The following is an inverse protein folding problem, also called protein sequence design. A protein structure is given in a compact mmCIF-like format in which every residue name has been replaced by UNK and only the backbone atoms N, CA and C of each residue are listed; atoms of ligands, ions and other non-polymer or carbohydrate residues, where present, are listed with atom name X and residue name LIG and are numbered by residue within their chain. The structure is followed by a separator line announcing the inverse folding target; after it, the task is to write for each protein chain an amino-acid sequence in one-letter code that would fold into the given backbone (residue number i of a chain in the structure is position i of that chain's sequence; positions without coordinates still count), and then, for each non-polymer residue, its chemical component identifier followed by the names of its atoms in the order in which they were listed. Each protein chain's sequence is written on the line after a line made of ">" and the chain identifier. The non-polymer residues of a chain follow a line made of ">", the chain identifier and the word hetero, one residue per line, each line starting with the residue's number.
data_IF_270469314357
#
_entry.id   IF_270469314357
#
_cell.length_a   1.000
_cell.length_b   1.000
_cell.length_c   1.000
_cell.angle_alpha   90.00
_cell.angle_beta   90.00
_cell.angle_gamma   90.00
#
_symmetry.space_group_name_H-M   'P 1'
#
loop_
_entity.id
_entity.type
_entity.pdbx_description
1 polymer ?
#
# COMPACT_ATOMS: atom_id res chain seq x y z
N UNK A 1 32.66 -47.27 69.30
CA UNK A 1 31.39 -47.60 69.31
C UNK A 1 31.16 -46.19 68.42
N UNK A 2 30.37 -46.48 66.77
CA UNK A 2 29.71 -45.54 66.39
C UNK A 2 28.50 -44.54 66.29
N UNK A 3 28.57 -43.16 65.63
CA UNK A 3 27.59 -42.05 65.40
C UNK A 3 27.29 -41.66 64.47
N UNK A 4 27.05 -42.11 63.62
CA UNK A 4 26.07 -41.88 62.58
C UNK A 4 26.22 -40.71 61.66
N UNK A 5 26.36 -40.44 60.45
CA UNK A 5 26.64 -39.54 59.33
C UNK A 5 25.51 -38.34 59.44
N UNK A 6 25.28 -37.46 59.19
CA UNK A 6 24.18 -36.70 58.53
C UNK A 6 24.89 -35.86 57.21
N UNK A 7 25.33 -36.10 56.14
CA UNK A 7 25.69 -35.44 54.86
C UNK A 7 24.41 -34.62 54.38
N UNK A 8 24.14 -33.85 54.53
CA UNK A 8 22.95 -32.82 53.76
C UNK A 8 23.34 -32.70 52.86
N UNK A 9 22.50 -33.36 51.08
CA UNK A 9 22.82 -32.91 50.07
C UNK A 9 21.64 -31.84 50.00
N UNK A 10 22.02 -30.79 49.59
CA UNK A 10 22.05 -29.59 49.05
C UNK A 10 21.33 -30.07 47.45
N UNK A 11 20.69 -30.17 46.85
CA UNK A 11 20.11 -30.64 45.65
C UNK A 11 19.28 -28.95 44.99
N UNK A 12 20.54 -28.05 44.08
CA UNK A 12 20.58 -26.83 43.65
C UNK A 12 19.60 -27.48 42.70
N UNK A 13 18.24 -27.12 42.71
CA UNK A 13 17.75 -27.64 41.45
C UNK A 13 17.65 -25.50 40.47
N UNK A 14 18.45 -26.15 39.74
CA UNK A 14 18.71 -24.63 39.09
C UNK A 14 17.53 -24.97 37.65
N UNK A 15 16.79 -23.57 37.77
CA UNK A 15 15.72 -23.43 36.98
C UNK A 15 16.15 -22.72 35.62
N UNK A 16 16.23 -23.55 34.64
CA UNK A 16 16.53 -23.03 33.56
C UNK A 16 15.39 -22.45 32.76
N UNK A 17 15.33 -21.04 33.04
CA UNK A 17 13.85 -20.59 32.59
C UNK A 17 13.95 -20.59 31.00
N UNK A 18 13.84 -21.29 30.08
CA UNK A 18 13.87 -21.35 28.57
C UNK A 18 12.99 -19.73 28.19
N UNK A 19 13.34 -18.99 27.85
CA UNK A 19 12.69 -17.56 27.29
C UNK A 19 12.34 -17.94 26.42
N UNK A 20 11.25 -18.75 25.38
CA UNK A 20 11.25 -18.75 24.21
C UNK A 20 10.18 -17.10 23.63
N UNK A 21 11.45 -16.69 23.01
CA UNK A 21 11.50 -15.61 22.31
C UNK A 21 10.33 -15.43 21.61
N UNK A 22 9.37 -15.04 21.28
CA UNK A 22 8.74 -15.02 20.18
C UNK A 22 9.43 -14.52 18.88
N UNK A 23 9.01 -15.08 17.86
CA UNK A 23 9.45 -15.10 16.47
C UNK A 23 8.96 -13.49 16.50
N UNK A 24 10.01 -12.73 16.36
CA UNK A 24 9.74 -11.16 15.69
C UNK A 24 9.64 -11.83 14.24
N UNK A 25 7.85 -11.42 13.80
CA UNK A 25 6.86 -11.50 12.61
C UNK A 25 8.07 -10.49 12.30
N UNK A 26 9.00 -10.03 11.00
CA UNK A 26 9.77 -8.51 10.27
C UNK A 26 7.97 -8.47 9.49
N UNK A 27 7.42 -7.27 9.51
CA UNK A 27 6.52 -6.74 9.01
C UNK A 27 6.79 -6.58 7.94
N UNK A 28 5.91 -7.48 6.77
CA UNK A 28 6.40 -7.31 5.55
C UNK A 28 5.46 -6.45 5.09
N UNK A 29 5.63 -5.50 3.56
CA UNK A 29 4.59 -4.86 2.61
C UNK A 29 3.67 -6.16 2.05
N UNK A 30 2.36 -5.37 1.97
CA UNK A 30 1.58 -5.97 1.41
C UNK A 30 0.61 -5.14 0.66
N UNK A 31 -0.14 -6.01 -0.21
CA UNK A 31 -1.23 -4.98 -1.15
C UNK A 31 -2.60 -4.83 -0.15
N UNK A 32 -2.90 -3.29 -0.40
CA UNK A 32 -4.39 -3.34 0.49
C UNK A 32 -4.33 -1.46 0.21
N UNK A 33 -5.72 -1.32 0.74
CA UNK A 33 -6.20 0.00 1.46
C UNK A 33 -5.48 -0.06 2.83
N UNK A 34 -5.24 1.15 2.73
CA UNK A 34 -4.45 1.80 3.92
C UNK A 34 -5.19 3.20 4.13
N UNK A 35 -5.92 3.48 4.76
CA UNK A 35 -6.84 4.58 4.74
C UNK A 35 -6.97 5.40 3.49
N UNK A 36 -6.23 6.07 3.00
CA UNK A 36 -6.32 7.19 2.10
C UNK A 36 -5.07 6.81 0.64
N UNK A 37 -4.17 5.56 1.04
CA UNK A 37 -3.67 4.86 0.38
C UNK A 37 -4.16 3.45 -0.19
N UNK A 38 -3.85 3.53 -1.25
CA UNK A 38 -3.88 2.11 -2.40
C UNK A 38 -2.27 2.06 -2.50
N UNK A 39 -1.93 0.82 -2.18
CA UNK A 39 -0.63 0.12 -2.24
C UNK A 39 -0.41 -1.27 -3.02
N UNK A 40 0.05 -1.42 -3.79
CA UNK A 40 -0.07 -2.64 -4.79
C UNK A 40 1.83 -3.14 -4.54
N UNK A 41 2.11 -4.45 -4.05
CA UNK A 41 3.34 -4.80 -4.36
C UNK A 41 3.31 -5.75 -5.40
N UNK A 42 3.92 -5.58 -6.21
CA UNK A 42 4.04 -6.07 -7.31
C UNK A 42 4.64 -7.41 -7.67
N UNK A 43 4.56 -8.52 -8.74
CA UNK A 43 5.01 -9.50 -8.89
C UNK A 43 6.87 -9.37 -8.54
N UNK A 44 7.51 -8.07 -9.35
CA UNK A 44 8.69 -7.75 -9.50
C UNK A 44 9.67 -7.35 -8.04
N UNK A 45 8.76 -7.32 -6.97
CA UNK A 45 9.01 -6.96 -5.42
C UNK A 45 9.11 -5.38 -5.32
N UNK A 46 7.87 -4.85 -6.48
CA UNK A 46 7.97 -2.88 -6.45
C UNK A 46 7.18 -2.98 -5.39
N UNK A 47 6.98 -1.37 -4.96
CA UNK A 47 5.65 -1.17 -4.25
C UNK A 47 5.24 -0.13 -5.84
N UNK A 48 3.23 0.00 -6.21
CA UNK A 48 3.32 0.98 -6.73
C UNK A 48 2.12 1.63 -5.61
N UNK A 49 1.70 2.68 -5.48
CA UNK A 49 0.66 3.48 -5.15
C UNK A 49 0.23 4.55 -5.24
N UNK A 50 -1.25 5.18 -4.83
CA UNK A 50 -1.95 6.47 -4.92
C UNK A 50 -2.29 6.72 -3.27
N UNK A 51 -1.85 7.83 -3.06
CA UNK A 51 -2.28 8.49 -2.26
C UNK A 51 -3.46 9.73 -2.36
N UNK A 52 -4.41 9.92 -1.68
CA UNK A 52 -5.44 10.75 -1.99
C UNK A 52 -6.19 11.33 -0.62
N UNK A 53 -6.28 12.46 -0.27
CA UNK A 53 -7.08 12.60 0.84
C UNK A 53 -8.00 14.03 0.27
N UNK A 54 -8.81 14.45 1.14
CA UNK A 54 -9.83 15.46 1.13
C UNK A 54 -10.28 16.07 2.03
N UNK A 55 -9.87 17.35 2.51
CA UNK A 55 -10.03 18.01 3.86
C UNK A 55 -11.16 19.22 3.49
N UNK A 56 -11.99 19.43 4.31
CA UNK A 56 -12.81 20.94 3.98
C UNK A 56 -14.24 20.62 4.33
N UNK A 57 -14.82 21.48 4.49
CA UNK A 57 -16.72 21.35 4.27
C UNK A 57 -16.47 22.41 3.54
N UNK A 58 -16.76 22.44 2.36
CA UNK A 58 -17.55 23.85 1.34
C UNK A 58 -16.27 24.17 0.22
N UNK A 59 -15.03 24.72 1.16
CA UNK A 59 -13.66 24.30 0.56
C UNK A 59 -12.84 22.90 0.44
N UNK A 60 -12.80 22.29 -0.47
CA UNK A 60 -11.99 21.13 -0.55
C UNK A 60 -10.55 21.33 -0.81
N UNK A 61 -9.92 20.71 0.02
CA UNK A 61 -8.31 20.92 -0.02
C UNK A 61 -7.65 19.41 -0.40
N UNK A 62 -7.55 19.23 -1.88
CA UNK A 62 -7.27 17.68 -1.97
C UNK A 62 -5.25 17.99 -1.78
N UNK A 63 -5.14 16.62 -1.27
CA UNK A 63 -3.48 15.76 -1.68
C UNK A 63 -3.28 14.29 -2.28
N UNK A 64 -3.11 14.38 -3.13
CA UNK A 64 -3.04 13.37 -4.14
C UNK A 64 -1.38 13.32 -4.57
N UNK A 65 -1.17 12.02 -4.68
CA UNK A 65 0.17 11.80 -5.21
C UNK A 65 0.38 10.33 -5.70
N UNK A 66 1.41 9.94 -6.67
CA UNK A 66 1.62 8.33 -7.06
C UNK A 66 2.93 8.29 -6.42
N UNK A 67 2.86 7.35 -6.20
CA UNK A 67 4.39 6.68 -5.79
C UNK A 67 4.88 5.23 -6.21
N UNK A 68 6.06 4.88 -6.42
CA UNK A 68 6.75 4.00 -6.74
C UNK A 68 8.18 3.56 -6.31
N UNK A 69 8.48 2.43 -5.91
CA UNK A 69 9.48 2.27 -5.31
C UNK A 69 10.25 0.95 -5.48
N UNK A 70 11.00 0.53 -4.77
CA UNK A 70 11.87 -0.97 -4.85
C UNK A 70 11.45 -1.38 -3.31
N UNK A 71 11.08 -2.37 -3.01
CA UNK A 71 11.25 -3.25 -1.62
C UNK A 71 12.50 -3.28 -1.85
N UNK A 72 12.65 -3.50 0.05
CA UNK A 72 14.23 -3.85 0.62
C UNK A 72 13.53 -4.37 1.68
N UNK A 73 13.39 -5.68 2.11
CA UNK A 73 12.75 -5.98 3.23
C UNK A 73 11.59 -5.44 3.48
N UNK A 74 11.54 -4.75 4.96
CA UNK A 74 10.19 -4.23 4.99
C UNK A 74 9.80 -2.90 4.58
N UNK A 75 10.86 -2.47 4.08
CA UNK A 75 10.73 -0.98 3.59
C UNK A 75 10.93 -0.95 1.90
N UNK A 76 10.06 0.23 1.61
CA UNK A 76 10.64 0.50 -0.23
C UNK A 76 10.62 1.91 0.20
N UNK A 77 11.96 2.23 -0.87
CA UNK A 77 12.53 3.37 -1.46
C UNK A 77 11.70 4.02 -2.57
N UNK A 78 10.97 4.99 -2.40
CA UNK A 78 9.81 5.31 -3.57
C UNK A 78 10.70 6.95 -3.85
N UNK A 79 10.06 7.21 -5.27
CA UNK A 79 9.67 8.47 -5.77
C UNK A 79 8.20 8.57 -5.55
N UNK A 80 7.83 9.63 -5.15
CA UNK A 80 6.74 10.02 -5.12
C UNK A 80 6.22 10.92 -6.26
N UNK A 81 4.99 11.48 -6.72
CA UNK A 81 4.83 12.76 -7.84
C UNK A 81 3.25 12.91 -7.94
N UNK A 82 3.20 13.77 -8.16
CA UNK A 82 2.08 14.91 -9.03
C UNK A 82 2.56 15.38 -10.32
N UNK A 83 3.38 16.39 -10.00
CA UNK A 83 3.84 16.96 -11.19
C UNK A 83 5.82 16.73 -11.12
N UNK A 84 6.12 16.91 -10.37
CA UNK A 84 7.90 16.88 -9.93
C UNK A 84 8.05 15.81 -8.78
N UNK A 85 9.21 15.00 -8.73
CA UNK A 85 9.27 13.86 -8.03
C UNK A 85 9.95 14.02 -6.96
N UNK A 86 9.61 13.37 -5.81
CA UNK A 86 10.02 14.00 -4.75
C UNK A 86 10.66 12.49 -3.91
N UNK A 87 11.38 12.16 -2.80
CA UNK A 87 11.94 11.26 -2.30
C UNK A 87 10.94 10.90 -0.91
N UNK A 88 10.90 9.17 -1.05
CA UNK A 88 10.22 8.88 0.52
C UNK A 88 10.36 7.46 0.15
N UNK A 89 9.40 7.18 1.27
CA UNK A 89 9.59 5.55 1.89
C UNK A 89 8.30 5.29 2.51
N UNK A 90 8.04 3.82 2.25
CA UNK A 90 7.33 3.53 2.71
C UNK A 90 7.39 2.17 3.87
N UNK A 91 7.25 2.39 4.75
CA UNK A 91 7.43 1.08 5.68
C UNK A 91 6.51 0.40 6.25
N UNK A 92 6.55 -0.74 6.18
CA UNK A 92 5.42 -1.93 7.13
C UNK A 92 5.42 -1.55 8.68
N UNK A 93 4.39 -1.13 9.17
CA UNK A 93 3.96 -0.79 10.63
C UNK A 93 3.05 -2.60 11.07
N UNK A 94 2.97 -2.33 12.32
CA UNK A 94 2.19 -3.41 13.07
C UNK A 94 1.08 -3.67 12.39
N UNK A 95 0.12 -2.77 12.14
CA UNK A 95 -1.11 -2.94 11.36
C UNK A 95 -1.32 -2.01 9.92
N UNK A 96 0.07 -1.85 9.52
CA UNK A 96 -0.61 -0.55 8.80
C UNK A 96 0.70 -0.40 7.65
N UNK A 97 1.13 0.78 7.12
CA UNK A 97 2.10 1.48 6.74
C UNK A 97 2.47 2.91 7.21
N UNK A 98 4.12 2.88 7.44
CA UNK A 98 4.60 4.66 7.70
C UNK A 98 5.03 5.23 6.63
N UNK A 99 4.04 6.03 5.66
CA UNK A 99 4.44 6.65 4.83
C UNK A 99 5.29 7.95 5.25
N UNK A 100 6.55 8.31 4.09
CA UNK A 100 7.12 9.20 4.46
C UNK A 100 7.88 9.83 3.26
N UNK A 101 7.29 11.59 3.20
CA UNK A 101 7.75 12.23 2.17
C UNK A 101 8.84 13.40 2.46
N UNK A 102 9.99 13.39 2.38
CA UNK A 102 10.74 14.14 2.41
C UNK A 102 11.03 15.59 2.78
N UNK A 103 10.01 15.55 1.43
CA UNK A 103 9.42 17.15 1.11
C UNK A 103 8.06 17.43 0.66
N UNK A 104 7.51 16.77 2.15
CA UNK A 104 5.83 16.61 1.84
C UNK A 104 5.27 18.10 1.48
N UNK A 105 5.86 19.10 2.18
CA UNK A 105 5.35 20.56 2.27
C UNK A 105 5.34 21.25 0.81
N UNK A 106 6.55 20.45 0.09
CA UNK A 106 6.74 21.52 -1.18
C UNK A 106 5.47 20.41 -2.26
N UNK A 107 5.08 19.12 -1.99
CA UNK A 107 4.16 18.21 -2.78
C UNK A 107 2.95 19.24 -2.78
N UNK A 108 2.70 19.44 -4.25
CA UNK A 108 1.03 20.31 -4.51
C UNK A 108 0.19 19.15 -3.91
N UNK A 109 -0.73 20.22 -3.67
CA UNK A 109 -1.64 20.36 -2.34
C UNK A 109 -1.63 19.87 -1.61
N UNK A 110 -0.47 18.86 -0.76
CA UNK A 110 -0.18 18.07 0.76
C UNK A 110 -0.19 19.87 1.83
N UNK A 111 0.58 20.68 1.29
CA UNK A 111 0.75 21.44 1.99
C UNK A 111 -0.65 22.16 3.12
N UNK A 112 -1.80 22.02 2.50
CA UNK A 112 -2.77 22.83 3.19
C UNK A 112 -3.32 21.45 3.64
N UNK A 113 -3.29 19.91 3.91
CA UNK A 113 -4.04 18.66 4.07
C UNK A 113 -3.28 17.92 4.98
N UNK A 114 -1.51 18.19 4.93
CA UNK A 114 -1.03 17.16 5.72
C UNK A 114 -0.37 18.36 6.48
N UNK A 115 -0.29 19.05 7.28
CA UNK A 115 0.73 19.96 8.36
C UNK A 115 1.65 18.36 8.99
N UNK A 116 2.85 19.02 8.68
CA UNK A 116 4.45 18.28 8.57
C UNK A 116 4.27 16.96 8.64
N UNK A 117 4.15 16.05 9.36
CA UNK A 117 3.46 14.92 10.02
C UNK A 117 3.84 14.08 8.68
N UNK A 118 3.56 14.03 6.64
CA UNK A 118 3.78 13.37 6.21
C UNK A 118 5.62 13.59 6.04
N UNK A 119 6.06 14.24 5.96
CA UNK A 119 8.38 14.58 6.09
C UNK A 119 8.22 13.60 7.37
N UNK A 120 7.51 13.55 8.44
CA UNK A 120 7.95 12.75 9.45
C UNK A 120 7.55 11.29 9.85
N UNK A 121 6.68 10.93 8.66
CA UNK A 121 6.40 9.78 8.96
C UNK A 121 4.32 10.21 9.21
N UNK A 122 3.56 9.38 8.17
CA UNK A 122 1.99 9.15 8.19
C UNK A 122 1.89 7.75 8.44
N UNK A 123 1.33 7.31 9.49
CA UNK A 123 0.78 6.16 9.83
C UNK A 123 -0.46 5.82 9.30
N UNK A 124 -0.68 4.80 8.68
CA UNK A 124 -1.88 4.81 7.94
C UNK A 124 -2.22 2.98 8.06
N UNK A 125 -3.31 2.91 8.85
CA UNK A 125 -3.77 1.86 8.92
C UNK A 125 -4.10 1.04 8.04
N UNK A 126 -4.11 -0.38 7.73
CA UNK A 126 -4.53 -1.10 7.04
C UNK A 126 -6.33 -1.50 7.04
N UNK A 127 -7.14 -0.80 6.21
CA UNK A 127 -8.52 -0.85 6.00
C UNK A 127 -9.01 -2.16 5.22
N UNK A 128 -8.25 -2.78 4.11
CA UNK A 128 -8.43 -3.37 3.59
C UNK A 128 -7.40 -4.69 2.94
N UNK A 129 -6.98 -5.42 3.39
CA UNK A 129 -5.90 -6.87 2.64
C UNK A 129 -6.65 -6.68 1.11
N UNK A 130 -5.90 -6.80 -0.15
CA UNK A 130 -5.95 -7.17 -1.33
C UNK A 130 -4.94 -8.04 -2.04
N UNK A 131 -5.09 -8.36 -3.04
CA UNK A 131 -4.21 -9.23 -3.99
C UNK A 131 -3.68 -8.33 -5.35
N UNK A 132 -3.83 -6.71 -4.71
CA UNK A 132 -3.25 -6.08 -6.37
C UNK A 132 -2.10 -6.74 -6.79
N UNK A 133 -1.55 -6.31 -7.77
CA UNK A 133 -0.57 -6.40 -8.62
C UNK A 133 0.26 -5.28 -9.18
N UNK A 134 -0.80 -4.26 -9.15
CA UNK A 134 -0.05 -3.17 -10.07
C UNK A 134 -1.07 -1.89 -9.29
N UNK A 135 -0.86 -1.00 -10.44
CA UNK A 135 -2.09 0.50 -10.55
C UNK A 135 -1.90 0.71 -12.02
N UNK A 136 -2.81 1.19 -12.51
CA UNK A 136 -2.72 2.17 -13.79
C UNK A 136 -4.02 3.29 -13.47
N UNK A 137 -4.00 4.22 -14.18
CA UNK A 137 -4.87 5.46 -14.27
C UNK A 137 -5.27 5.30 -16.10
N UNK A 138 -6.52 5.31 -15.83
CA UNK A 138 -7.34 4.96 -17.13
C UNK A 138 -7.35 6.24 -18.25
N UNK A 139 -7.14 6.24 -19.43
CA UNK A 139 -6.46 7.22 -20.29
C UNK A 139 -8.07 7.37 -20.77
N UNK A 140 -8.66 6.73 -21.38
CA UNK A 140 -9.87 6.78 -22.00
C UNK A 140 -11.40 7.71 -21.24
N UNK A 141 -12.07 8.64 -22.03
CA UNK A 141 -13.17 8.64 -21.12
C UNK A 141 -14.43 7.90 -20.22
N UNK A 142 -14.08 7.06 -21.16
CA UNK A 142 -15.17 5.89 -20.49
C UNK A 142 -14.70 4.37 -21.10
N UNK A 143 -14.10 3.54 -19.52
CA UNK A 143 -13.71 1.97 -19.73
C UNK A 143 -14.81 1.03 -19.04
N UNK A 144 -16.00 0.66 -19.99
CA UNK A 144 -16.54 -0.13 -19.51
C UNK A 144 -16.24 -1.24 -18.90
N UNK A 145 -16.44 -1.82 -17.51
CA UNK A 145 -15.72 -3.26 -16.97
C UNK A 145 -16.50 -4.61 -17.57
N UNK A 146 -15.84 -5.34 -18.43
CA UNK A 146 -15.86 -6.47 -19.42
C UNK A 146 -15.67 -7.54 -18.17
N UNK A 147 -16.80 -8.59 -18.34
CA UNK A 147 -16.41 -9.76 -17.25
C UNK A 147 -15.80 -10.72 -18.23
N UNK A 148 -15.04 -10.73 -19.27
CA UNK A 148 -13.65 -11.17 -19.51
C UNK A 148 -13.28 -10.28 -21.21
N UNK A 149 -11.71 -10.53 -20.91
CA UNK A 149 -11.37 -10.04 -22.54
C UNK A 149 -12.30 -10.23 -23.30
N UNK A 150 -11.99 -9.53 -24.57
CA UNK A 150 -12.98 -8.90 -25.89
C UNK A 150 -14.85 -9.11 -25.43
N UNK A 151 -15.24 -9.32 -24.27
CA UNK A 151 -16.45 -9.36 -24.03
C UNK A 151 -17.52 -7.98 -24.23
N UNK A 152 -18.42 -8.24 -24.84
CA UNK A 152 -19.10 -6.70 -24.65
C UNK A 152 -19.68 -6.34 -23.87
N UNK A 153 -19.76 -5.38 -23.19
CA UNK A 153 -19.71 -4.61 -21.66
C UNK A 153 -21.44 -5.54 -21.40
N UNK A 154 -21.56 -6.31 -20.59
CA UNK A 154 -22.75 -6.81 -19.82
C UNK A 154 -23.40 -5.86 -19.12
N UNK A 155 -22.46 -5.60 -18.15
CA UNK A 155 -22.88 -4.35 -17.42
C UNK A 155 -22.78 -2.98 -17.66
N UNK A 156 -23.52 -2.13 -16.59
CA UNK A 156 -22.99 -0.68 -16.93
C UNK A 156 -22.09 -0.25 -16.04
N UNK A 157 -21.30 -0.81 -15.41
CA UNK A 157 -20.40 -0.68 -14.70
C UNK A 157 -19.14 0.02 -15.52
N UNK A 158 -18.48 1.46 -15.34
CA UNK A 158 -17.07 2.10 -16.17
C UNK A 158 -16.93 2.80 -14.83
N UNK A 159 -15.85 2.98 -15.42
CA UNK A 159 -14.16 3.89 -14.72
C UNK A 159 -14.01 5.01 -15.87
N UNK A 160 -13.64 6.27 -15.11
CA UNK A 160 -13.66 7.25 -16.40
C UNK A 160 -12.07 7.96 -16.35
N UNK A 161 -11.93 8.65 -17.18
CA UNK A 161 -10.10 8.89 -17.29
C UNK A 161 -10.13 9.49 -16.04
N UNK A 162 -9.16 9.65 -15.58
CA UNK A 162 -7.90 10.18 -14.48
C UNK A 162 -8.54 9.14 -13.03
N UNK A 163 -9.52 7.91 -13.49
CA UNK A 163 -9.65 7.29 -12.50
C UNK A 163 -8.32 6.16 -12.16
N UNK A 164 -7.56 6.56 -10.91
CA UNK A 164 -6.94 5.32 -10.76
C UNK A 164 -7.75 4.02 -9.92
N UNK A 165 -7.09 2.87 -10.78
CA UNK A 165 -7.38 1.48 -10.68
C UNK A 165 -6.44 0.74 -10.17
N UNK A 166 -6.66 -0.54 -9.38
CA UNK A 166 -5.69 -1.40 -8.97
C UNK A 166 -5.59 -2.53 -9.79
N UNK A 167 -4.60 -3.71 -10.41
CA UNK A 167 -4.70 -4.35 -11.43
C UNK A 167 -4.67 -5.35 -10.44
N UNK A 168 -5.42 -6.78 -10.92
CA UNK A 168 -5.64 -7.72 -9.89
C UNK A 168 -5.11 -9.26 -11.07
N UNK A 169 -5.11 -8.62 -12.33
CA UNK A 169 -4.36 -9.77 -13.26
C UNK A 169 -4.07 -9.06 -14.65
N UNK A 170 -3.02 -9.54 -15.27
CA UNK A 170 -3.35 -8.87 -17.25
C UNK A 170 -3.16 -10.62 -17.92
N UNK A 171 -3.72 -10.35 -18.99
CA UNK A 171 -3.55 -10.83 -20.15
C UNK A 171 -4.12 -10.36 -21.65
N UNK A 172 -3.40 -10.80 -22.37
CA UNK A 172 -3.49 -10.61 -23.56
C UNK A 172 -4.25 -9.26 -23.91
N UNK A 173 -3.17 -8.36 -23.41
CA UNK A 173 -3.45 -6.61 -23.56
C UNK A 173 -4.49 -6.51 -22.93
N UNK A 174 -5.27 -7.04 -21.66
CA UNK A 174 -6.02 -6.67 -20.71
C UNK A 174 -5.87 -6.55 -19.16
N UNK A 175 -6.28 -5.44 -18.96
CA UNK A 175 -5.84 -5.47 -17.18
C UNK A 175 -7.26 -5.99 -16.68
N UNK A 176 -6.97 -6.44 -15.57
CA UNK A 176 -8.42 -6.78 -14.63
C UNK A 176 -8.19 -6.16 -13.97
N UNK A 177 -9.15 -4.90 -13.19
CA UNK A 177 -9.16 -4.01 -12.57
C UNK A 177 -10.52 -3.76 -11.06
N UNK A 178 -9.41 -3.78 -10.10
CA UNK A 178 -10.50 -3.30 -8.97
C UNK A 178 -10.70 -1.55 -9.18
N UNK A 179 -11.94 -1.25 -8.95
CA UNK A 179 -12.44 0.31 -8.46
C UNK A 179 -12.99 0.07 -7.52
N UNK A 180 -12.52 1.12 -6.38
CA UNK A 180 -13.19 1.62 -5.24
C UNK A 180 -13.52 2.83 -5.22
N UNK A 181 -14.84 3.25 -5.32
CA UNK A 181 -15.23 4.58 -4.95
C UNK A 181 -15.34 5.16 -3.82
N UNK A 182 -15.72 6.16 -4.04
CA UNK A 182 -15.78 7.19 -2.68
C UNK A 182 -16.77 6.59 -1.34
N UNK A 183 -17.60 5.70 -1.55
CA UNK A 183 -18.35 4.69 -0.57
C UNK A 183 -17.52 3.86 -0.11
N UNK A 184 -16.55 3.21 -0.85
CA UNK A 184 -16.14 1.96 -0.43
C UNK A 184 -16.21 1.44 -1.53
N UNK A 185 -17.53 0.73 -2.17
CA UNK A 185 -17.99 -0.29 -2.70
C UNK A 185 -16.99 -0.54 -3.97
N UNK A 186 -16.80 -1.64 -4.22
CA UNK A 186 -15.68 -2.86 -4.99
C UNK A 186 -16.41 -2.92 -6.46
N UNK A 187 -15.70 -1.85 -7.58
CA UNK A 187 -16.62 -3.16 -8.85
C UNK A 187 -15.06 -3.40 -9.39
N UNK A 188 -15.34 -4.77 -10.22
CA UNK A 188 -14.56 -5.32 -11.07
C UNK A 188 -14.82 -5.24 -12.69
N UNK A 189 -13.88 -5.74 -13.46
CA UNK A 189 -13.60 -6.59 -14.76
C UNK A 189 -12.63 -5.96 -15.04
N UNK A 190 -12.49 -6.38 -16.66
CA UNK A 190 -11.54 -6.17 -17.73
C UNK A 190 -11.50 -4.87 -18.57
N UNK A 191 -10.50 -4.12 -18.90
CA UNK A 191 -10.45 -3.21 -19.77
C UNK A 191 -9.27 -3.42 -20.22
N UNK A 192 -9.02 -2.24 -21.50
CA UNK A 192 -8.26 -3.29 -22.57
C UNK A 192 -6.65 -1.68 -22.42
N UNK A 193 -5.81 -2.30 -22.95
CA UNK A 193 -4.71 -1.52 -23.27
C UNK A 193 -4.81 -0.31 -23.71
N UNK A 194 -5.30 0.02 -24.41
CA UNK A 194 -5.49 1.57 -25.20
C UNK A 194 -6.43 2.55 -24.14
N UNK A 195 -7.22 1.44 -23.14
CA UNK A 195 -8.16 2.14 -22.13
C UNK A 195 -7.35 2.91 -20.84
N UNK A 196 -6.10 2.35 -20.78
CA UNK A 196 -5.11 2.75 -19.54
C UNK A 196 -3.90 3.00 -19.77
N UNK A 197 -3.20 3.89 -19.07
CA UNK A 197 -1.59 3.93 -18.81
C UNK A 197 -0.73 3.51 -17.54
N UNK A 198 0.36 2.60 -17.48
CA UNK A 198 1.08 2.12 -16.37
C UNK A 198 1.38 3.59 -16.10
N UNK A 199 1.29 3.23 -13.95
CA UNK A 199 2.71 4.17 -13.93
C UNK A 199 3.44 4.56 -13.85
N UNK A 200 4.08 5.37 -14.37
CA UNK A 200 5.54 6.31 -14.81
C UNK A 200 6.08 6.83 -13.91
N UNK A 201 7.04 7.25 -13.45
CA UNK A 201 7.60 8.45 -12.48
C UNK A 201 8.00 9.49 -13.22
N UNK A 202 7.28 10.63 -12.90
CA UNK A 202 7.59 12.10 -13.27
C UNK A 202 9.34 12.20 -13.62
N UNK A 203 9.35 12.75 -14.48
CA UNK A 203 11.15 12.82 -14.76
C UNK A 203 11.14 14.27 -14.18
N UNK A 204 12.35 13.65 -13.28
CA UNK A 204 12.87 14.60 -12.51
C UNK A 204 13.51 15.54 -13.40
#
# INVERSE_FOLDING_TARGET
>A
MPFKRCVSRLLVASFVCVAAGAPAFAATLHSGKYEGLMLAVTPEHQVEGFYAEEMGEGVTRSCTFFLQGKVDGAKASVSTWLDEAYPGTVAASSDGVMLTVEKGREHPGCINVLMPEIATGLDLTQTAAKKWIGLVTVSSDKAFLQKTPDAKASHRAYVVKDDVVAVLAFKDGWAQVEFINGEGRSSKGWISQDQYARLVPAKG
#
